data_IF_136307951688
#
_entry.id   IF_136307951688
#
_cell.length_a   1.000
_cell.length_b   1.000
_cell.length_c   1.000
_cell.angle_alpha   90.00
_cell.angle_beta   90.00
_cell.angle_gamma   90.00
#
_symmetry.space_group_name_H-M   'P 1'
#
loop_
_entity.id
_entity.type
_entity.pdbx_description
1 polymer ?
#
# COMPACT_ATOMS: atom_id res chain seq x y z
N UNK A 1 16.62 33.92 -8.77
CA UNK A 1 15.71 33.92 -7.91
C UNK A 1 14.68 32.60 -7.71
N UNK A 2 14.26 31.94 -6.90
CA UNK A 2 15.08 31.40 -5.46
C UNK A 2 14.51 30.17 -5.68
N UNK A 3 15.71 29.02 -4.97
CA UNK A 3 15.45 27.75 -4.48
C UNK A 3 14.09 26.85 -4.79
N UNK A 4 14.17 25.57 -4.54
CA UNK A 4 14.66 24.31 -3.94
C UNK A 4 14.72 23.30 -4.32
N UNK A 5 15.82 22.70 -4.95
CA UNK A 5 15.41 21.17 -5.15
C UNK A 5 14.77 20.32 -4.20
N UNK A 6 14.18 19.96 -3.79
CA UNK A 6 13.80 18.86 -3.08
C UNK A 6 13.47 17.77 -3.53
N UNK A 7 14.37 16.84 -3.73
CA UNK A 7 14.67 14.98 -4.52
C UNK A 7 14.50 14.53 -3.28
N UNK A 8 13.34 14.29 -2.84
CA UNK A 8 13.28 13.08 -2.44
C UNK A 8 13.10 12.25 -2.78
N UNK A 9 14.73 11.49 -3.26
CA UNK A 9 15.20 10.17 -3.65
C UNK A 9 15.48 9.33 -2.39
N UNK A 10 13.96 8.44 -2.33
CA UNK A 10 13.90 7.91 -1.11
C UNK A 10 13.73 5.72 -1.94
N UNK A 11 15.21 5.67 -1.57
CA UNK A 11 15.91 4.57 -2.37
C UNK A 11 15.78 4.05 -0.69
N UNK A 12 15.58 2.90 -0.87
CA UNK A 12 15.30 2.28 0.38
C UNK A 12 16.43 2.07 1.25
N UNK A 13 16.88 2.12 2.03
CA UNK A 13 17.48 1.89 3.39
C UNK A 13 18.10 2.83 4.06
N UNK A 14 17.58 2.32 5.06
CA UNK A 14 18.11 2.91 6.61
C UNK A 14 17.13 4.47 7.06
N UNK A 15 16.20 4.54 8.11
CA UNK A 15 15.68 5.38 9.37
C UNK A 15 15.82 6.81 8.23
N UNK A 16 14.76 7.23 8.14
CA UNK A 16 14.94 8.76 7.29
C UNK A 16 13.57 9.17 8.38
N UNK A 17 14.51 10.01 9.15
CA UNK A 17 13.07 11.02 9.89
C UNK A 17 12.60 12.01 8.49
N UNK A 18 11.38 11.83 8.22
CA UNK A 18 11.14 12.52 6.84
C UNK A 18 10.49 14.03 7.51
N UNK A 19 10.89 15.44 8.03
CA UNK A 19 10.30 16.18 8.68
C UNK A 19 10.07 16.66 6.72
N UNK A 20 8.66 16.14 6.11
CA UNK A 20 8.65 16.56 4.39
C UNK A 20 8.05 18.20 4.81
N UNK A 21 8.14 19.13 4.95
CA UNK A 21 7.81 19.73 5.36
C UNK A 21 6.57 20.86 4.14
N UNK A 22 6.97 20.22 2.96
CA UNK A 22 5.97 21.05 1.32
C UNK A 22 5.65 20.12 0.44
N UNK A 23 6.81 18.95 -0.01
CA UNK A 23 5.65 18.10 -0.86
C UNK A 23 6.63 16.83 -1.26
N UNK A 24 5.99 15.83 -1.51
CA UNK A 24 6.29 14.44 -1.06
C UNK A 24 6.26 14.07 -2.60
N UNK A 25 7.11 13.43 -2.83
CA UNK A 25 7.15 12.70 -5.13
C UNK A 25 6.93 11.66 -4.16
N UNK A 26 5.87 10.51 -4.60
CA UNK A 26 5.64 9.18 -4.41
C UNK A 26 6.10 8.63 -6.20
N UNK A 27 7.40 7.66 -6.05
CA UNK A 27 7.78 7.05 -7.31
C UNK A 27 7.18 5.52 -6.84
N UNK A 28 6.54 4.77 -7.69
CA UNK A 28 6.07 3.44 -7.88
C UNK A 28 7.45 2.76 -9.28
N UNK A 29 7.96 1.86 -8.73
CA UNK A 29 8.64 1.04 -9.26
C UNK A 29 7.90 -0.01 -10.22
N UNK A 30 8.38 -0.23 -11.41
CA UNK A 30 7.75 -0.98 -11.95
C UNK A 30 7.25 -2.72 -11.92
N UNK A 31 7.82 -2.81 -10.88
CA UNK A 31 7.59 -4.08 -9.67
C UNK A 31 6.33 -4.07 -8.43
N UNK A 32 6.18 -3.12 -8.50
CA UNK A 32 5.02 -2.71 -7.37
C UNK A 32 3.73 -2.62 -8.17
N UNK A 33 3.15 -3.73 -7.76
CA UNK A 33 1.53 -4.69 -8.40
C UNK A 33 0.33 -3.63 -7.96
N UNK A 34 0.68 -1.76 -7.25
CA UNK A 34 -0.27 -1.75 -7.31
C UNK A 34 -0.51 -0.50 -8.38
N UNK A 35 -1.89 -0.04 -8.93
CA UNK A 35 -1.69 0.95 -10.22
C UNK A 35 -2.93 2.27 -9.41
N UNK A 36 -2.48 3.38 -10.15
CA UNK A 36 -3.00 4.41 -9.95
C UNK A 36 -4.10 4.89 -10.51
N UNK A 37 -4.82 3.99 -11.15
CA UNK A 37 -5.75 4.56 -12.33
C UNK A 37 -6.79 5.05 -11.89
N UNK A 38 -7.20 4.59 -10.55
CA UNK A 38 -8.68 5.46 -9.47
C UNK A 38 -8.19 6.49 -9.01
N UNK A 39 -6.61 7.14 -8.70
CA UNK A 39 -6.32 8.06 -8.08
C UNK A 39 -6.19 9.32 -8.99
N UNK A 40 -7.03 10.61 -8.49
CA UNK A 40 -6.98 12.03 -8.99
C UNK A 40 -6.26 12.58 -8.67
N UNK A 41 -6.06 14.22 -8.68
CA UNK A 41 -5.90 15.18 -8.28
C UNK A 41 -6.82 15.32 -7.59
N UNK A 42 -6.65 16.71 -6.32
CA UNK A 42 -7.56 16.60 -4.89
C UNK A 42 -7.85 15.20 -3.86
N UNK A 43 -6.98 14.00 -4.46
CA UNK A 43 -7.53 12.89 -3.67
C UNK A 43 -6.11 13.02 -2.44
N UNK A 44 -6.94 12.65 -1.31
CA UNK A 44 -5.77 12.74 0.21
C UNK A 44 -5.51 11.37 -0.02
N UNK A 45 -3.64 11.51 -0.21
CA UNK A 45 -2.76 10.08 0.91
C UNK A 45 -2.80 10.63 2.29
N UNK A 46 -3.27 9.47 3.14
CA UNK A 46 -2.78 9.15 4.15
C UNK A 46 -2.04 8.62 4.54
N UNK A 47 -1.00 8.77 5.39
CA UNK A 47 -0.06 7.94 5.86
C UNK A 47 -0.54 7.31 7.26
N UNK A 48 -0.13 5.77 7.33
CA UNK A 48 -0.63 5.11 8.60
C UNK A 48 -1.49 5.47 9.47
N UNK A 49 -2.80 5.40 8.91
CA UNK A 49 -4.32 6.33 9.14
C UNK A 49 -4.23 7.54 9.83
N UNK A 50 -3.00 8.25 9.37
CA UNK A 50 -3.10 10.11 9.70
C UNK A 50 -1.90 10.27 10.49
N UNK A 51 -1.03 10.09 10.69
CA UNK A 51 0.52 9.96 10.95
C UNK A 51 1.05 10.88 9.93
N UNK A 52 0.42 11.24 9.30
CA UNK A 52 0.51 12.54 8.18
C UNK A 52 -0.12 12.46 6.64
N UNK A 53 -0.73 13.67 6.41
CA UNK A 53 -1.28 14.00 5.30
C UNK A 53 -1.01 14.65 4.03
N UNK A 54 -1.09 14.09 2.51
CA UNK A 54 -1.29 14.98 1.51
C UNK A 54 -2.03 14.74 0.93
N UNK A 55 -2.34 15.63 0.06
CA UNK A 55 -3.03 16.06 -1.32
C UNK A 55 -2.59 15.67 -2.85
N UNK A 56 -3.09 15.22 -3.17
CA UNK A 56 -2.18 14.90 -4.86
C UNK A 56 -2.89 16.16 -5.30
N UNK A 57 -1.59 16.74 -6.13
CA UNK A 57 -1.78 17.63 -6.79
C UNK A 57 -1.63 17.68 -8.21
N UNK A 58 -0.52 16.67 -8.64
CA UNK A 58 -0.35 15.99 -9.92
C UNK A 58 -0.05 14.87 -10.00
N UNK A 59 -0.33 14.37 -11.32
CA UNK A 59 0.06 13.07 -11.99
C UNK A 59 1.00 12.90 -13.09
N UNK A 60 2.05 12.12 -13.09
CA UNK A 60 2.97 12.32 -13.99
C UNK A 60 3.54 10.65 -14.36
N UNK A 61 2.85 10.36 -15.18
CA UNK A 61 2.93 9.34 -15.69
C UNK A 61 2.77 7.96 -14.40
N UNK A 62 3.47 7.37 -14.09
CA UNK A 62 3.18 6.27 -12.96
C UNK A 62 3.78 7.23 -11.07
N UNK A 63 3.98 8.13 -11.65
CA UNK A 63 4.18 9.07 -10.27
C UNK A 63 3.67 10.22 -9.38
N UNK A 64 3.32 10.10 -8.59
CA UNK A 64 2.37 11.24 -7.80
C UNK A 64 2.98 12.79 -7.05
N UNK A 65 2.93 13.55 -7.45
CA UNK A 65 3.12 14.78 -6.27
C UNK A 65 2.26 14.85 -5.69
N UNK A 66 2.61 15.16 -4.37
CA UNK A 66 2.04 15.44 -3.14
C UNK A 66 1.82 16.06 -2.21
N UNK A 67 1.12 17.35 -2.26
CA UNK A 67 1.52 18.57 -1.35
C UNK A 67 0.91 18.39 0.46
N UNK A 68 1.89 18.44 1.12
CA UNK A 68 1.88 18.33 2.65
C UNK A 68 0.89 19.19 3.46
N UNK A 69 -0.30 18.50 3.83
CA UNK A 69 -1.46 19.08 4.08
C UNK A 69 -1.14 19.19 6.08
N UNK A 70 -0.89 17.79 6.42
CA UNK A 70 -0.41 17.95 7.93
C UNK A 70 0.75 17.36 7.76
N UNK A 71 1.81 17.54 8.23
CA UNK A 71 2.90 16.98 9.06
C UNK A 71 2.75 16.38 9.81
N UNK A 72 3.90 15.34 9.65
CA UNK A 72 4.22 14.44 10.78
C UNK A 72 5.42 13.00 10.20
N UNK A 73 6.12 11.66 11.23
CA UNK A 73 6.86 11.11 10.91
C UNK A 73 6.08 9.88 10.54
N UNK A 74 6.71 9.36 9.60
CA UNK A 74 6.75 8.02 9.69
C UNK A 74 7.83 6.92 9.23
N UNK A 75 7.70 5.66 9.26
CA UNK A 75 8.83 5.27 9.25
C UNK A 75 8.83 4.47 7.88
N UNK A 76 10.15 3.91 7.12
CA UNK A 76 10.17 3.34 6.36
C UNK A 76 9.11 1.37 6.39
N UNK A 77 8.26 1.67 5.17
CA UNK A 77 7.56 0.66 5.19
C UNK A 77 5.78 1.39 6.00
N UNK A 78 6.24 3.00 6.37
CA UNK A 78 5.07 3.17 6.27
C UNK A 78 3.55 2.50 5.42
N UNK A 79 2.04 2.38 6.09
CA UNK A 79 1.08 1.86 4.72
C UNK A 79 0.32 3.06 4.52
N UNK A 80 0.00 3.78 3.56
CA UNK A 80 -0.79 4.79 2.87
C UNK A 80 -2.04 4.20 2.65
N UNK A 81 -2.97 5.11 2.59
CA UNK A 81 -4.28 5.05 1.72
C UNK A 81 -4.36 6.15 1.02
N UNK A 82 -5.32 6.19 -0.09
CA UNK A 82 -5.71 7.34 -0.54
C UNK A 82 -7.20 7.53 -0.31
N UNK A 83 -7.62 8.59 0.14
CA UNK A 83 -9.11 9.37 0.52
C UNK A 83 -9.54 10.13 -0.85
N UNK A 84 -11.13 10.06 -0.51
CA UNK A 84 -11.88 11.22 -1.53
C UNK A 84 -13.10 11.12 -0.55
N UNK A 85 -13.70 12.47 -0.29
CA UNK A 85 -15.16 12.93 0.13
C UNK A 85 -14.66 12.14 1.59
N UNK A 86 -14.03 11.67 2.08
CA UNK A 86 -14.19 10.81 3.50
C UNK A 86 -14.43 9.56 3.47
N UNK A 87 -14.13 9.03 1.97
CA UNK A 87 -14.09 7.22 1.69
C UNK A 87 -12.87 6.93 1.21
N UNK A 88 -11.76 5.72 1.59
CA UNK A 88 -11.16 4.89 0.86
C UNK A 88 -11.48 4.98 -0.78
N UNK A 89 -10.32 5.33 -1.56
CA UNK A 89 -10.39 5.33 -2.82
C UNK A 89 -9.90 3.78 -2.99
N UNK A 90 -10.70 2.96 -3.61
CA UNK A 90 -10.59 1.93 -3.73
C UNK A 90 -9.28 1.30 -4.82
N UNK A 91 -8.14 0.64 -4.49
CA UNK A 91 -7.23 0.24 -5.33
C UNK A 91 -7.44 -0.69 -6.23
N UNK A 92 -7.60 -0.38 -7.26
CA UNK A 92 -7.32 -1.62 -8.37
C UNK A 92 -5.75 -2.25 -8.25
N UNK A 93 -5.72 -3.07 -6.99
CA UNK A 93 -4.46 -3.91 -6.63
C UNK A 93 -4.85 -5.04 -8.18
N UNK A 94 -4.07 -5.21 -9.12
CA UNK A 94 -4.00 -6.40 -9.78
C UNK A 94 -3.20 -7.57 -9.07
N UNK A 95 -3.18 -7.83 -7.85
CA UNK A 95 -2.71 -8.63 -7.02
C UNK A 95 -3.62 -9.48 -6.55
N UNK A 96 -2.91 -11.00 -6.90
CA UNK A 96 -3.73 -11.99 -6.16
C UNK A 96 -4.34 -11.72 -4.76
N UNK A 97 -4.94 -12.52 -4.01
CA UNK A 97 -5.94 -12.02 -2.56
C UNK A 97 -4.95 -12.57 -1.89
N UNK A 98 -4.25 -13.59 -2.00
CA UNK A 98 -3.32 -14.05 -1.13
C UNK A 98 -1.70 -14.11 -1.96
N UNK A 99 -0.92 -13.04 -0.63
CA UNK A 99 0.58 -13.23 -0.52
C UNK A 99 1.34 -14.29 -0.91
N UNK A 100 2.52 -14.23 -1.52
CA UNK A 100 3.90 -15.25 -1.06
C UNK A 100 3.88 -15.69 0.41
N UNK A 101 3.68 -14.91 1.55
CA UNK A 101 3.56 -14.59 2.72
C UNK A 101 2.60 -15.69 3.18
N UNK A 102 1.26 -15.01 2.55
CA UNK A 102 0.17 -15.64 3.32
C UNK A 102 -0.04 -17.21 3.18
N UNK A 103 0.55 -17.52 1.86
CA UNK A 103 1.18 -18.80 1.64
C UNK A 103 1.87 -19.62 2.43
N UNK A 104 2.93 -18.86 2.64
CA UNK A 104 3.43 -19.58 3.99
C UNK A 104 3.49 -19.89 5.25
N UNK A 105 2.36 -18.53 5.59
CA UNK A 105 1.57 -18.89 6.69
C UNK A 105 0.74 -19.78 6.80
N UNK A 106 0.05 -20.33 5.99
CA UNK A 106 -0.69 -21.14 5.58
C UNK A 106 -0.49 -22.42 5.60
N UNK A 107 0.48 -22.48 4.87
CA UNK A 107 1.62 -23.95 5.23
C UNK A 107 1.77 -24.41 6.25
N UNK A 108 2.48 -23.66 7.16
CA UNK A 108 2.85 -23.75 8.51
C UNK A 108 1.18 -23.59 9.58
N UNK A 109 -0.07 -23.03 9.35
CA UNK A 109 -0.81 -23.01 10.11
C UNK A 109 -1.04 -24.66 9.74
N UNK A 110 -1.16 -25.07 8.29
CA UNK A 110 -1.56 -26.65 8.44
C UNK A 110 -0.71 -27.61 9.15
N UNK A 111 0.39 -27.37 9.00
CA UNK A 111 1.60 -28.62 9.96
C UNK A 111 1.30 -28.37 11.47
N UNK A 112 0.63 -27.13 11.71
CA UNK A 112 0.59 -26.89 13.14
C UNK A 112 -0.92 -27.17 13.67
N UNK A 113 -1.44 -28.00 12.61
CA UNK A 113 -2.83 -27.90 13.03
C UNK A 113 -4.22 -27.42 13.30
N UNK A 114 -3.99 -25.79 13.19
CA UNK A 114 -4.84 -24.82 13.46
C UNK A 114 -6.20 -25.04 12.91
N UNK A 115 -7.30 -25.07 13.78
CA UNK A 115 -8.51 -25.01 13.21
C UNK A 115 -9.49 -23.69 12.48
N UNK A 116 -8.79 -22.71 12.05
CA UNK A 116 -9.58 -21.50 11.48
C UNK A 116 -8.06 -21.00 11.04
N UNK A 117 -8.64 -20.38 9.80
CA UNK A 117 -7.88 -19.15 9.35
C UNK A 117 -8.61 -18.07 8.72
N UNK A 118 -7.87 -17.31 9.12
CA UNK A 118 -8.59 -15.69 8.61
C UNK A 118 -8.01 -14.89 7.90
N UNK A 119 -8.80 -14.91 6.59
CA UNK A 119 -8.16 -14.26 5.32
C UNK A 119 -8.50 -12.35 5.56
N UNK A 120 -7.55 -11.50 5.30
CA UNK A 120 -7.79 -10.00 5.29
C UNK A 120 -7.78 -9.59 3.82
N UNK A 121 -8.61 -8.61 3.98
CA UNK A 121 -8.65 -8.24 2.25
C UNK A 121 -8.70 -8.92 1.16
N UNK A 122 -9.70 -10.01 1.41
CA UNK A 122 -10.94 -10.59 0.00
C UNK A 122 -11.40 -9.74 -0.29
N UNK A 123 -11.19 -9.74 -1.42
CA UNK A 123 -12.25 -8.81 -2.78
C UNK A 123 -12.39 -9.62 -3.71
N UNK A 124 -12.41 -10.82 -3.65
CA UNK A 124 -12.69 -12.36 -4.98
C UNK A 124 -13.25 -13.59 -4.33
N UNK A 125 -14.24 -14.37 -4.34
CA UNK A 125 -14.31 -15.35 -4.01
C UNK A 125 -14.06 -16.49 -4.58
N UNK A 126 -12.88 -16.53 -5.72
CA UNK A 126 -12.19 -17.53 -6.12
C UNK A 126 -10.79 -17.80 -5.52
N UNK A 127 -10.52 -16.57 -4.65
CA UNK A 127 -9.26 -16.59 -3.73
C UNK A 127 -10.03 -17.80 -2.14
N UNK A 128 -10.91 -17.60 -1.95
CA UNK A 128 -11.83 -18.30 -1.17
C UNK A 128 -11.65 -19.93 -1.62
N UNK A 129 -12.31 -20.23 -2.97
CA UNK A 129 -12.01 -21.38 -3.51
C UNK A 129 -10.86 -22.11 -4.05
N UNK A 130 -10.18 -21.81 -4.02
CA UNK A 130 -8.24 -21.75 -4.67
C UNK A 130 -7.64 -22.25 -2.84
N UNK A 131 -8.31 -21.12 -2.38
CA UNK A 131 -7.54 -21.76 -0.70
C UNK A 131 -8.16 -23.26 -0.18
N UNK A 132 -9.66 -23.22 -0.18
CA UNK A 132 -10.22 -24.53 0.27
C UNK A 132 -9.59 -25.73 -0.67
N UNK A 133 -9.47 -25.46 -1.70
CA UNK A 133 -8.68 -26.59 -2.60
C UNK A 133 -7.33 -26.80 -2.26
N UNK A 134 -6.81 -26.11 -2.00
CA UNK A 134 -5.19 -26.16 -1.50
C UNK A 134 -5.50 -27.15 -0.13
N UNK A 135 -5.96 -26.47 0.75
CA UNK A 135 -6.29 -27.18 2.11
C UNK A 135 -6.81 -28.51 2.17
N UNK A 136 -7.70 -28.82 1.25
CA UNK A 136 -8.38 -30.00 0.70
C UNK A 136 -6.84 -31.49 0.03
N UNK A 137 -6.65 -30.70 -0.46
CA UNK A 137 -5.24 -31.53 -1.02
C UNK A 137 -4.00 -31.49 0.00
N UNK A 138 -3.87 -30.80 0.87
CA UNK A 138 -2.91 -30.77 2.14
C UNK A 138 -3.52 -31.82 3.21
N UNK A 139 -4.63 -31.95 3.70
CA UNK A 139 -5.32 -32.34 4.69
C UNK A 139 -5.41 -33.71 4.32
N UNK A 140 -4.68 -34.88 5.17
CA UNK A 140 -5.30 -36.56 4.44
C UNK A 140 -7.49 -36.42 5.23
#
# INVERSE_FOLDING_TARGET
QTSLRVLALARFKRTIQAFLKHYLHLHFSSHSQMSFAGIKVGDELVIDGGMASFEVIEKIGNDLKCKCTDPGLFLPRAKFSFWRDGRIVERNYELPTLSTKDWADIDFGISEGVDFISLSFVNDSDAISNLKDYISTKSP
#
